data_IF_550763508203
#
_entry.id   IF_550763508203
#
_cell.length_a   1.000
_cell.length_b   1.000
_cell.length_c   1.000
_cell.angle_alpha   90.00
_cell.angle_beta   90.00
_cell.angle_gamma   90.00
#
_symmetry.space_group_name_H-M   'P 1'
#
loop_
_entity.id
_entity.type
_entity.pdbx_description
1 polymer ?
#
# COMPACT_ATOMS: atom_id res chain seq x y z
N UNK A 1 6.17 20.73 -0.46
CA UNK A 1 5.24 20.94 -0.81
C UNK A 1 4.10 19.54 -0.73
N UNK A 2 2.88 19.55 -0.22
CA UNK A 2 1.54 18.82 0.22
C UNK A 2 0.94 18.00 -0.93
N UNK A 3 0.83 16.66 -0.76
CA UNK A 3 0.14 16.04 -1.80
C UNK A 3 -1.25 16.81 -2.65
N UNK A 4 -2.27 17.29 -1.42
CA UNK A 4 -2.82 17.75 -1.20
C UNK A 4 -3.14 19.07 -1.64
N UNK A 5 -2.54 19.90 -2.26
CA UNK A 5 -1.43 21.13 -2.64
C UNK A 5 -2.42 20.71 -3.94
N UNK A 6 -1.60 19.74 -4.76
CA UNK A 6 -1.57 19.22 -5.85
C UNK A 6 -3.03 18.49 -6.46
N UNK A 7 -3.45 18.23 -5.32
CA UNK A 7 -4.87 17.92 -5.74
C UNK A 7 -5.77 18.61 -5.35
N UNK A 8 -6.20 19.66 -4.81
CA UNK A 8 -7.01 20.72 -4.68
C UNK A 8 -6.55 21.96 -5.98
N UNK A 9 -5.41 21.71 -6.75
CA UNK A 9 -5.38 22.41 -7.88
C UNK A 9 -5.77 21.48 -8.91
N UNK A 10 -5.81 20.38 -9.46
CA UNK A 10 -6.52 19.44 -10.23
C UNK A 10 -7.18 18.78 -9.82
N UNK A 11 -8.64 18.42 -9.44
CA UNK A 11 -9.10 17.80 -8.13
C UNK A 11 -9.58 16.64 -9.40
N UNK A 12 -9.10 15.07 -9.34
CA UNK A 12 -9.63 14.38 -9.74
C UNK A 12 -9.63 12.96 -8.99
N UNK A 13 -10.63 12.02 -9.46
CA UNK A 13 -10.60 11.02 -8.47
C UNK A 13 -9.30 10.09 -9.07
N UNK A 14 -8.74 10.26 -7.85
CA UNK A 14 -7.68 9.09 -7.56
C UNK A 14 -7.90 7.56 -7.31
N UNK A 15 -7.78 6.97 -7.63
CA UNK A 15 -7.95 5.33 -7.15
C UNK A 15 -6.27 4.22 -6.53
N UNK A 16 -5.28 5.33 -7.14
CA UNK A 16 -4.50 4.56 -6.59
C UNK A 16 -2.80 5.49 -6.25
N UNK A 17 -2.72 5.39 -5.39
CA UNK A 17 -1.11 6.10 -4.64
C UNK A 17 -0.23 5.16 -4.61
N UNK A 18 0.89 5.59 -5.40
CA UNK A 18 2.50 4.54 -4.97
C UNK A 18 3.21 6.16 -4.59
N UNK A 19 3.66 5.11 -2.65
CA UNK A 19 4.38 5.92 -1.83
C UNK A 19 5.88 5.01 -1.99
N UNK A 20 6.79 6.08 -2.50
CA UNK A 20 8.32 5.37 -2.18
C UNK A 20 9.22 6.60 -2.32
N UNK A 21 9.67 7.26 -1.44
CA UNK A 21 9.95 7.89 -0.70
C UNK A 21 11.09 8.16 0.46
N UNK A 22 11.67 6.77 0.30
CA UNK A 22 12.78 6.42 1.12
C UNK A 22 13.09 6.86 2.89
N UNK A 23 11.60 6.97 3.50
CA UNK A 23 11.85 7.01 5.02
C UNK A 23 11.05 8.29 5.12
N UNK A 24 10.12 8.88 4.09
CA UNK A 24 9.43 10.14 4.01
C UNK A 24 7.82 9.87 4.08
N UNK A 25 7.63 8.52 4.19
CA UNK A 25 6.45 8.54 3.32
C UNK A 25 5.34 8.56 4.76
N UNK A 26 5.61 9.09 5.96
CA UNK A 26 5.01 10.07 7.08
C UNK A 26 4.72 11.46 6.18
N UNK A 27 5.47 11.94 6.00
CA UNK A 27 5.15 13.46 5.30
C UNK A 27 4.29 13.54 3.98
N UNK A 28 4.16 11.91 3.42
CA UNK A 28 3.36 12.32 2.23
C UNK A 28 1.67 11.84 2.73
N UNK A 29 1.80 10.71 3.52
CA UNK A 29 0.56 11.03 3.97
C UNK A 29 -0.07 11.81 4.87
N UNK A 30 0.84 12.39 5.76
CA UNK A 30 0.24 13.85 6.44
C UNK A 30 -0.20 15.18 5.61
N UNK A 31 0.23 14.99 4.30
CA UNK A 31 -0.13 16.05 3.03
C UNK A 31 -0.86 15.20 2.45
N UNK A 32 -1.64 14.26 2.72
CA UNK A 32 -2.54 13.28 1.88
C UNK A 32 -3.78 13.46 2.52
N UNK A 33 -4.04 14.23 3.36
CA UNK A 33 -5.23 14.13 4.51
C UNK A 33 -7.06 14.29 3.15
N UNK A 34 -6.62 15.34 2.54
CA UNK A 34 -8.17 15.63 1.80
C UNK A 34 -7.87 14.06 0.49
N UNK A 35 -7.40 13.78 -0.11
CA UNK A 35 -7.31 12.64 -1.36
C UNK A 35 -7.68 11.58 -0.35
N UNK A 36 -6.98 11.53 0.76
CA UNK A 36 -7.61 10.07 1.38
C UNK A 36 -8.92 10.17 2.02
N UNK A 37 -9.45 11.23 2.31
CA UNK A 37 -10.57 11.16 2.98
C UNK A 37 -11.67 11.07 1.92
N UNK A 38 -11.67 11.70 0.19
CA UNK A 38 -12.01 12.32 -0.50
C UNK A 38 -12.53 11.21 -1.44
N UNK A 39 -11.78 10.45 -2.07
CA UNK A 39 -11.12 9.73 -2.75
C UNK A 39 -10.99 8.39 -2.38
N UNK A 40 -10.33 7.79 -0.78
CA UNK A 40 -9.77 6.62 -0.76
C UNK A 40 -9.55 5.94 -1.42
N UNK A 41 -8.41 6.52 -2.02
CA UNK A 41 -7.59 5.13 -3.27
C UNK A 41 -6.70 4.58 -2.28
N UNK A 42 -6.70 3.17 -3.08
CA UNK A 42 -5.36 2.15 -2.86
C UNK A 42 -4.10 2.73 -2.40
N UNK A 43 -3.34 2.69 -1.43
CA UNK A 43 -1.67 2.64 -1.31
C UNK A 43 -0.82 1.49 -1.27
N UNK A 44 -0.25 1.31 -2.09
CA UNK A 44 0.79 0.62 -2.04
C UNK A 44 2.51 1.71 -2.15
N UNK A 45 3.01 0.53 -0.92
CA UNK A 45 3.99 1.78 -0.40
C UNK A 45 5.18 0.57 0.37
N UNK A 46 6.34 0.93 0.06
CA UNK A 46 7.45 0.58 0.96
C UNK A 46 7.64 0.53 2.12
N UNK A 47 7.27 -0.40 3.27
CA UNK A 47 8.03 -0.35 4.20
C UNK A 47 9.56 -0.73 4.52
N UNK A 48 10.42 0.23 4.46
CA UNK A 48 11.98 0.18 4.77
C UNK A 48 11.93 0.60 6.52
N UNK A 49 11.44 1.30 7.30
CA UNK A 49 11.70 1.50 8.09
C UNK A 49 10.52 1.55 9.02
N UNK A 50 10.94 1.09 9.96
CA UNK A 50 9.92 1.15 11.08
C UNK A 50 9.79 1.73 12.39
N UNK A 51 10.51 2.74 12.48
CA UNK A 51 10.51 4.37 13.16
C UNK A 51 9.46 4.73 12.71
N UNK A 52 8.46 4.92 11.72
CA UNK A 52 7.41 5.98 11.27
C UNK A 52 6.12 5.32 11.11
N UNK A 53 6.20 4.07 10.94
CA UNK A 53 5.05 2.59 10.21
C UNK A 53 3.94 2.86 12.20
N UNK A 54 4.23 3.03 12.68
CA UNK A 54 3.08 3.41 14.06
C UNK A 54 2.11 4.46 13.83
N UNK A 55 2.86 5.41 13.88
CA UNK A 55 1.84 6.83 13.34
C UNK A 55 1.51 6.96 12.22
N UNK A 56 1.98 6.09 11.04
CA UNK A 56 1.24 5.75 9.63
C UNK A 56 -0.26 5.51 9.99
N UNK A 57 0.54 3.88 10.52
CA UNK A 57 -0.81 2.98 10.41
C UNK A 57 -1.98 3.75 11.32
N UNK A 58 -2.05 4.52 12.57
CA UNK A 58 -2.83 5.16 13.77
C UNK A 58 -3.40 6.33 12.02
N UNK A 59 -2.89 7.10 11.37
CA UNK A 59 -3.52 7.97 10.38
C UNK A 59 -4.30 7.04 9.75
N UNK A 60 -3.74 5.84 9.32
CA UNK A 60 -4.42 5.12 8.20
C UNK A 60 -5.69 4.66 8.37
N UNK A 61 -6.00 3.79 10.33
CA UNK A 61 -6.71 2.92 10.61
C UNK A 61 -7.97 4.26 10.90
N UNK A 62 -7.41 4.87 11.35
CA UNK A 62 -8.73 5.99 11.62
C UNK A 62 -9.76 6.20 10.73
N UNK A 63 -9.06 6.05 9.60
CA UNK A 63 -9.73 6.30 8.36
C UNK A 63 -10.04 4.98 7.20
N UNK A 64 -10.46 4.11 7.85
CA UNK A 64 -10.97 2.51 7.82
C UNK A 64 -10.00 1.69 6.89
N UNK A 65 -8.43 2.19 6.69
CA UNK A 65 -7.78 1.10 5.60
C UNK A 65 -7.28 -0.02 6.59
N UNK A 66 -7.04 -0.98 5.90
CA UNK A 66 -6.36 -2.08 6.25
C UNK A 66 -4.85 -2.47 5.53
N UNK A 67 -3.88 -3.41 5.70
CA UNK A 67 -2.69 -3.65 5.62
C UNK A 67 -2.31 -4.95 5.09
N UNK A 68 -1.56 -4.64 3.78
CA UNK A 68 -1.55 -6.21 3.54
C UNK A 68 -0.05 -6.48 3.11
N UNK A 69 1.11 -7.54 3.74
CA UNK A 69 2.12 -7.71 2.94
C UNK A 69 2.00 -8.08 1.22
N UNK A 70 2.75 -7.82 0.49
CA UNK A 70 2.71 -8.33 -0.58
C UNK A 70 4.39 -9.15 -0.37
N UNK A 71 4.12 -10.37 -0.81
CA UNK A 71 5.08 -11.21 -1.28
C UNK A 71 5.61 -11.23 -2.28
N UNK A 72 6.36 -10.80 -2.72
CA UNK A 72 6.98 -10.76 -4.61
C UNK A 72 7.64 -12.75 -5.26
N UNK A 73 7.72 -12.93 -3.80
CA UNK A 73 8.61 -13.75 -4.23
C UNK A 73 7.51 -15.06 -3.82
N UNK A 74 6.60 -15.10 -3.58
CA UNK A 74 5.27 -16.46 -4.05
C UNK A 74 4.56 -15.92 -4.60
N UNK A 75 4.32 -14.37 -5.24
CA UNK A 75 3.17 -13.78 -5.88
C UNK A 75 1.72 -13.84 -4.87
N UNK A 76 2.18 -13.64 -3.35
CA UNK A 76 0.61 -13.63 -2.53
C UNK A 76 1.15 -12.15 -1.78
N UNK A 77 -0.77 -12.08 -1.54
CA UNK A 77 -0.63 -10.91 -0.99
C UNK A 77 -1.75 -11.41 0.75
N UNK A 78 -0.47 -11.16 1.74
CA UNK A 78 -1.71 -11.53 3.22
C UNK A 78 -2.08 -10.58 3.89
N UNK A 79 -2.88 -10.43 4.47
CA UNK A 79 -3.55 -9.53 5.92
C UNK A 79 -2.31 -9.67 7.65
N UNK A 80 -1.90 -7.75 7.42
CA UNK A 80 -1.11 -8.02 8.26
C UNK A 80 -1.78 -7.09 8.87
N UNK A 81 -1.22 -6.90 10.84
CA UNK A 81 -2.07 -6.29 11.44
C UNK A 81 -0.82 -4.64 11.78
N UNK A 82 0.01 -4.98 11.24
CA UNK A 82 1.12 -3.74 11.08
C UNK A 82 1.53 -3.55 10.07
N UNK A 83 2.45 -2.17 9.37
CA UNK A 83 3.18 -1.88 8.34
C UNK A 83 4.56 -2.17 8.64
N UNK A 84 5.01 -2.63 9.82
CA UNK A 84 6.45 -2.72 9.82
C UNK A 84 7.34 -3.75 9.06
N UNK A 85 8.34 -3.60 8.92
CA UNK A 85 9.22 -4.63 7.99
C UNK A 85 8.92 -5.87 8.86
N UNK A 86 8.79 -7.40 8.23
CA UNK A 86 8.62 -8.19 8.42
C UNK A 86 9.98 -8.95 8.77
N UNK A 87 11.22 -8.58 8.21
CA UNK A 87 12.31 -8.79 8.11
C UNK A 87 13.36 -8.44 8.90
N UNK A 88 14.22 -8.47 10.06
CA UNK A 88 15.40 -7.92 10.57
C UNK A 88 15.78 -6.59 9.68
N UNK A 89 16.43 -5.62 10.07
CA UNK A 89 16.90 -4.71 9.53
C UNK A 89 18.52 -4.52 8.82
N UNK A 90 18.76 -5.66 9.46
CA UNK A 90 20.26 -6.10 8.65
C UNK A 90 20.26 -7.14 7.87
N UNK A 91 19.33 -8.47 7.22
CA UNK A 91 18.94 -9.14 6.89
C UNK A 91 17.48 -8.78 5.86
N UNK A 92 17.27 -7.88 5.04
CA UNK A 92 15.62 -7.47 4.68
C UNK A 92 15.19 -8.47 3.68
N UNK A 93 14.10 -9.17 4.15
CA UNK A 93 13.58 -10.00 2.47
C UNK A 93 13.17 -8.81 1.66
N UNK A 94 14.16 -8.29 1.05
CA UNK A 94 13.70 -8.10 -0.05
C UNK A 94 12.41 -8.11 -1.13
N UNK A 95 11.59 -9.50 -0.92
CA UNK A 95 10.54 -9.67 -1.58
C UNK A 95 8.92 -9.51 -0.54
N UNK A 96 9.52 -8.83 0.48
CA UNK A 96 8.82 -8.64 1.74
C UNK A 96 8.75 -7.22 1.96
N UNK A 97 8.95 -6.28 1.57
CA UNK A 97 9.11 -5.03 1.31
C UNK A 97 7.64 -4.20 0.77
N UNK A 98 6.83 -4.47 0.25
CA UNK A 98 6.24 -3.83 -0.57
C UNK A 98 4.58 -4.16 0.49
N UNK A 99 3.97 -3.31 0.16
CA UNK A 99 2.41 -3.03 1.59
C UNK A 99 1.53 -2.25 0.63
N UNK A 100 0.03 -3.22 0.77
CA UNK A 100 -0.80 -3.24 0.09
C UNK A 100 -1.93 -2.46 1.16
N UNK A 101 -2.10 -1.18 1.10
CA UNK A 101 -3.14 -0.51 2.35
C UNK A 101 -4.36 0.41 1.48
N UNK A 102 -5.48 -0.30 1.79
CA UNK A 102 -6.38 -0.67 1.44
C UNK A 102 -8.11 -0.24 2.21
N UNK A 103 -8.92 0.29 1.72
CA UNK A 103 -10.12 0.11 1.84
C UNK A 103 -11.01 -0.82 1.80
N UNK A 104 -10.37 -1.58 0.81
CA UNK A 104 -11.22 -2.94 0.28
C UNK A 104 -11.32 -3.86 1.75
N UNK A 105 -12.37 -4.91 1.63
CA UNK A 105 -12.94 -6.11 2.52
C UNK A 105 -11.75 -7.29 2.04
N UNK A 106 -11.88 -7.52 2.91
CA UNK A 106 -10.56 -9.17 2.34
C UNK A 106 -11.23 -9.92 1.63
N UNK A 107 -12.61 -9.78 0.79
CA UNK A 107 -13.20 -10.52 0.35
C UNK A 107 -12.76 -10.18 -1.60
N UNK A 108 -12.72 -8.65 -1.29
CA UNK A 108 -12.54 -8.07 -2.62
C UNK A 108 -10.86 -8.04 -2.97
N UNK A 109 -9.94 -8.13 -1.79
CA UNK A 109 -8.60 -8.13 -1.87
C UNK A 109 -8.48 -9.75 -2.23
N UNK A 110 -9.43 -11.10 -1.89
CA UNK A 110 -9.09 -12.27 -2.41
C UNK A 110 -9.45 -12.09 -3.72
N UNK A 111 -10.72 -12.09 -4.15
CA UNK A 111 -11.09 -11.82 -5.32
C UNK A 111 -10.16 -11.15 -6.24
N UNK A 112 -9.61 -10.21 -6.15
CA UNK A 112 -8.59 -9.34 -6.84
C UNK A 112 -7.41 -10.37 -7.27
N UNK A 113 -6.73 -10.80 -6.24
CA UNK A 113 -5.55 -11.40 -6.12
C UNK A 113 -5.41 -13.00 -7.22
N UNK A 114 -6.59 -13.57 -6.81
CA UNK A 114 -7.38 -14.79 -7.76
C UNK A 114 -7.13 -14.39 -9.07
N UNK A 115 -8.04 -13.36 -9.45
CA UNK A 115 -8.04 -12.50 -10.87
C UNK A 115 -6.92 -12.33 -11.16
N UNK A 116 -5.80 -11.93 -10.84
CA UNK A 116 -4.48 -11.34 -11.43
C UNK A 116 -3.79 -12.94 -11.35
N UNK A 117 -3.85 -13.80 -10.80
CA UNK A 117 -3.09 -15.16 -10.79
C UNK A 117 -3.72 -15.61 -12.22
N UNK A 118 -4.74 -15.72 -11.83
CA UNK A 118 -5.41 -16.07 -13.39
C UNK A 118 -5.12 -15.65 -15.14
N UNK A 119 -5.37 -14.21 -14.98
CA UNK A 119 -4.58 -13.52 -15.77
C UNK A 119 -2.88 -13.88 -16.04
N UNK A 120 -1.85 -13.68 -15.31
CA UNK A 120 -0.61 -14.21 -14.84
C UNK A 120 -0.73 -15.83 -15.99
N UNK A 121 -1.52 -16.75 -15.53
CA UNK A 121 -1.33 -17.98 -16.05
C UNK A 121 -1.26 -17.82 -17.50
N UNK A 122 -2.67 -17.25 -17.97
CA UNK A 122 -3.12 -16.92 -19.29
C UNK A 122 -1.99 -16.35 -20.07
N UNK A 123 -1.37 -15.41 -19.81
CA UNK A 123 -0.06 -14.87 -20.68
C UNK A 123 0.71 -15.80 -20.31
N UNK A 124 1.20 -16.55 -19.49
CA UNK A 124 2.26 -17.48 -19.48
C UNK A 124 2.19 -18.81 -20.40
N UNK A 125 1.00 -19.25 -21.06
CA UNK A 125 0.46 -19.89 -22.06
C UNK A 125 1.05 -19.39 -23.29
N UNK A 126 0.56 -18.40 -23.23
CA UNK A 126 0.51 -17.73 -24.39
C UNK A 126 2.00 -17.30 -25.04
N UNK A 127 3.08 -17.07 -24.12
CA UNK A 127 4.45 -17.12 -24.44
C UNK A 127 4.94 -18.29 -24.75
#
# INVERSE_FOLDING_TARGET
>A
MRLDTIYRQNPAKVSLIKIDTEGHELAVIRGAGDVLRECGPDILMESVFSEVTGEIERLLLVQGYRFYLIDDDKLEVHPVDTLAPTAPADAPAMGQLNRLVTRRSAQEIVTLTETARSELLMRSLRS
#
